data_IF_526281929906
#
_entry.id   IF_526281929906
#
_cell.length_a   1.000
_cell.length_b   1.000
_cell.length_c   1.000
_cell.angle_alpha   90.00
_cell.angle_beta   90.00
_cell.angle_gamma   90.00
#
_symmetry.space_group_name_H-M   'P 1'
#
loop_
_entity.id
_entity.type
_entity.pdbx_description
1 polymer ?
#
# COMPACT_ATOMS: atom_id res chain seq x y z
N UNK A 1 13.32 -4.78 -4.46
CA UNK A 1 12.31 -3.83 -3.98
C UNK A 1 11.98 -3.15 -4.96
N UNK A 2 10.90 -3.03 -4.85
CA UNK A 2 9.86 -2.32 -5.89
C UNK A 2 9.78 -0.48 -5.54
N UNK A 3 10.35 -0.19 -6.45
CA UNK A 3 10.72 0.93 -6.64
C UNK A 3 9.58 2.11 -6.67
N UNK A 4 8.54 2.12 -7.34
CA UNK A 4 7.21 2.82 -7.13
C UNK A 4 6.99 2.83 -5.56
N UNK A 5 6.82 1.40 -4.62
CA UNK A 5 6.56 1.70 -3.01
C UNK A 5 7.75 2.53 -2.77
N UNK A 6 9.22 2.24 -3.35
CA UNK A 6 10.51 3.35 -2.88
C UNK A 6 10.21 4.85 -2.77
N UNK A 7 9.56 5.05 -4.27
CA UNK A 7 9.40 6.61 -4.44
C UNK A 7 7.79 6.98 -3.58
N UNK A 8 6.84 6.51 -3.50
CA UNK A 8 5.56 6.87 -2.34
C UNK A 8 6.12 6.78 -0.70
N UNK A 9 7.48 6.09 -0.26
CA UNK A 9 7.71 6.29 0.68
C UNK A 9 8.35 7.56 1.02
N UNK A 10 9.58 7.78 0.03
CA UNK A 10 10.40 9.47 0.08
C UNK A 10 9.41 10.57 -0.07
N UNK A 11 7.87 10.23 -0.29
CA UNK A 11 7.23 11.20 -1.44
C UNK A 11 5.89 11.06 -0.85
N UNK A 12 5.37 10.80 0.30
CA UNK A 12 4.17 10.66 0.42
C UNK A 12 3.39 11.16 0.79
N UNK A 13 3.34 12.60 0.87
CA UNK A 13 2.28 14.05 0.63
C UNK A 13 1.80 13.73 -0.78
N UNK A 14 2.85 13.09 -1.54
CA UNK A 14 2.37 13.39 -3.28
C UNK A 14 1.72 11.94 -3.91
N UNK A 15 1.95 11.23 -2.91
CA UNK A 15 1.89 10.00 -4.13
C UNK A 15 1.18 8.50 -2.73
N UNK A 16 0.34 7.92 -2.88
CA UNK A 16 0.25 6.61 -2.19
C UNK A 16 0.62 5.55 -3.46
N UNK A 17 0.20 4.16 -3.09
CA UNK A 17 0.36 2.95 -4.28
C UNK A 17 -0.40 1.97 -4.17
N UNK A 18 -1.22 2.16 -5.35
CA UNK A 18 -1.67 1.14 -5.63
C UNK A 18 -1.50 -0.33 -5.73
N UNK A 19 -2.31 -1.33 -5.09
CA UNK A 19 -1.41 -3.26 -5.37
C UNK A 19 -2.63 -4.33 -4.78
N UNK A 20 -1.97 -5.06 -5.69
CA UNK A 20 -2.74 -6.20 -5.71
C UNK A 20 -2.20 -6.99 -4.07
N UNK A 21 -2.76 -7.58 -2.79
CA UNK A 21 -2.28 -7.85 -1.63
C UNK A 21 -3.20 -8.81 -1.25
N UNK A 22 -2.08 -10.38 -1.38
CA UNK A 22 -2.71 -11.61 -0.38
C UNK A 22 -2.11 -11.43 0.79
N UNK A 23 -2.79 -11.82 1.50
CA UNK A 23 -3.42 -11.70 3.01
C UNK A 23 -2.78 -13.30 3.53
N UNK A 24 -2.48 -13.40 4.64
CA UNK A 24 -2.22 -14.94 5.34
C UNK A 24 -3.08 -15.90 4.85
N UNK A 25 -4.41 -15.53 4.90
CA UNK A 25 -5.19 -16.89 4.52
C UNK A 25 -5.06 -17.09 3.05
N UNK A 26 -4.54 -16.20 2.16
CA UNK A 26 -4.56 -15.99 0.39
C UNK A 26 -5.70 -15.89 -0.20
N UNK A 27 -6.38 -15.20 0.70
CA UNK A 27 -7.11 -13.92 0.26
C UNK A 27 -6.52 -12.97 -0.41
N UNK A 28 -6.64 -12.61 -2.04
CA UNK A 28 -6.44 -11.56 -2.79
C UNK A 28 -7.82 -10.24 -2.60
N UNK A 29 -7.06 -8.98 -2.55
CA UNK A 29 -7.73 -7.71 -2.31
C UNK A 29 -6.46 -6.75 -3.08
N UNK A 30 -7.70 -5.79 -3.45
CA UNK A 30 -6.78 -4.75 -4.12
C UNK A 30 -7.11 -3.53 -3.53
N UNK A 31 -5.71 -2.57 -3.22
CA UNK A 31 -5.29 -1.72 -1.65
C UNK A 31 -4.79 -0.41 -2.66
N UNK A 32 -5.27 0.46 -2.06
CA UNK A 32 -4.58 1.86 -2.06
C UNK A 32 -4.25 1.78 -0.50
N UNK A 33 -3.14 2.59 -0.62
CA UNK A 33 -1.74 2.75 0.94
C UNK A 33 -1.03 3.35 0.58
N UNK A 34 -1.21 4.91 1.84
CA UNK A 34 -0.05 5.39 1.98
C UNK A 34 0.99 4.89 2.77
N UNK A 35 2.22 4.75 2.66
CA UNK A 35 3.15 4.18 2.80
C UNK A 35 4.18 5.15 4.05
N UNK A 36 4.04 4.70 5.19
CA UNK A 36 5.19 5.35 6.23
C UNK A 36 6.42 5.31 6.93
N UNK A 37 6.54 3.99 6.79
CA UNK A 37 7.95 3.31 7.30
C UNK A 37 8.36 2.12 6.56
N UNK A 38 9.68 1.99 5.99
CA UNK A 38 10.07 0.32 6.15
C UNK A 38 9.88 -0.45 7.41
N UNK A 39 9.55 -1.52 7.80
CA UNK A 39 9.96 -2.29 9.02
C UNK A 39 11.06 -3.32 8.98
N UNK A 40 12.09 -3.57 8.85
CA UNK A 40 13.20 -4.12 8.41
C UNK A 40 13.39 -4.23 6.88
N UNK A 41 13.82 -5.55 6.05
CA UNK A 41 13.89 -5.70 4.71
C UNK A 41 13.03 -6.61 3.88
N UNK A 42 11.97 -6.93 4.99
CA UNK A 42 10.35 -7.73 4.42
C UNK A 42 9.56 -7.12 5.11
N UNK A 43 8.74 -6.32 5.53
CA UNK A 43 7.89 -5.26 5.92
C UNK A 43 7.87 -4.00 5.56
N UNK A 44 6.27 -3.71 5.56
CA UNK A 44 6.56 -1.81 5.57
C UNK A 44 5.25 -1.48 6.46
N UNK A 45 4.85 -0.44 7.79
CA UNK A 45 4.08 0.41 7.62
C UNK A 45 3.34 1.07 6.67
N UNK A 46 1.96 0.90 6.48
CA UNK A 46 1.47 2.07 5.80
C UNK A 46 -0.47 2.29 6.48
N UNK A 47 -0.74 3.74 6.00
CA UNK A 47 -2.34 3.77 6.38
C UNK A 47 -2.94 3.11 5.34
N UNK A 48 -3.89 2.16 5.23
CA UNK A 48 -4.54 0.99 4.49
C UNK A 48 -5.82 2.28 4.30
N UNK A 49 -6.29 2.75 2.98
CA UNK A 49 -7.23 3.62 3.25
C UNK A 49 -8.50 3.18 2.94
N UNK A 50 -8.60 1.74 2.19
CA UNK A 50 -9.74 0.74 2.35
C UNK A 50 -9.95 0.11 3.99
N UNK A 51 -9.07 0.34 5.15
CA UNK A 51 -9.57 0.16 6.31
C UNK A 51 -9.37 0.87 7.15
N UNK A 52 -9.33 2.75 6.92
CA UNK A 52 -9.10 3.69 7.66
C UNK A 52 -7.92 3.19 8.89
N UNK A 53 -6.82 2.79 8.83
CA UNK A 53 -6.09 2.35 9.26
C UNK A 53 -4.42 2.23 9.50
N UNK A 54 -3.53 2.39 9.82
CA UNK A 54 -2.07 1.77 9.73
C UNK A 54 -2.03 -0.20 10.27
N UNK A 55 -1.59 -0.67 8.67
CA UNK A 55 -1.46 -1.75 8.87
C UNK A 55 0.21 -1.91 8.30
N UNK A 56 0.49 -3.20 9.01
CA UNK A 56 1.60 -4.03 8.17
C UNK A 56 1.75 -4.63 6.91
N UNK A 57 2.11 -4.58 5.97
CA UNK A 57 2.29 -5.08 4.71
C UNK A 57 3.89 -5.99 4.56
N UNK A 58 3.59 -6.98 4.33
CA UNK A 58 4.62 -8.25 3.63
C UNK A 58 4.81 -7.83 2.28
N UNK A 59 6.07 -7.61 1.77
CA UNK A 59 6.41 -6.96 0.55
C UNK A 59 6.28 -8.03 -0.59
N UNK A 60 6.44 -9.16 0.04
CA UNK A 60 6.43 -10.44 -0.97
C UNK A 60 5.17 -10.71 -1.51
N UNK A 61 4.13 -10.31 -0.73
CA UNK A 61 2.87 -10.62 -1.21
C UNK A 61 2.23 -9.47 -1.75
N UNK A 62 2.95 -8.77 -1.97
CA UNK A 62 2.47 -6.85 -2.77
C UNK A 62 2.78 -7.28 -3.71
N UNK A 63 1.62 -6.99 -5.38
CA UNK A 63 1.85 -7.62 -6.88
C UNK A 63 1.12 -6.13 -7.29
N UNK A 64 1.68 -6.28 -8.71
CA UNK A 64 1.11 -5.20 -9.27
C UNK A 64 0.91 -3.69 -8.77
N UNK A 65 2.18 -3.32 -8.09
CA UNK A 65 2.27 -1.99 -7.32
C UNK A 65 2.59 -0.86 -7.83
N UNK A 66 1.71 0.35 -8.04
CA UNK A 66 1.74 1.25 -9.16
C UNK A 66 1.80 2.64 -8.02
N UNK A 67 2.31 3.38 -8.73
CA UNK A 67 2.16 5.15 -8.00
C UNK A 67 0.63 5.45 -8.69
N UNK A 68 0.11 6.03 -7.39
CA UNK A 68 -1.04 6.90 -7.45
C UNK A 68 -0.73 8.19 -6.78
N UNK A 69 -1.27 9.48 -7.76
CA UNK A 69 -1.50 10.81 -6.70
C UNK A 69 -2.16 10.95 -6.24
N UNK A 70 -1.62 11.12 -4.83
CA UNK A 70 -2.70 11.23 -3.83
C UNK A 70 -4.02 12.19 -3.69
N UNK A 71 -3.70 12.88 -4.22
CA UNK A 71 -5.29 14.10 -4.30
C UNK A 71 -5.98 13.43 -5.08
N UNK A 72 -5.66 12.28 -6.01
CA UNK A 72 -7.01 11.59 -6.98
C UNK A 72 -7.66 10.65 -5.95
N UNK A 73 -7.21 10.61 -4.88
CA UNK A 73 -7.71 9.69 -3.63
C UNK A 73 -8.55 9.89 -2.33
N UNK A 74 -9.03 9.93 -2.18
CA UNK A 74 -9.92 10.14 -0.92
C UNK A 74 -10.63 9.09 -0.08
N UNK A 75 -10.01 9.04 1.37
CA UNK A 75 -10.34 7.85 2.05
C UNK A 75 -12.03 8.17 2.32
N UNK A 76 -12.82 7.08 2.93
CA UNK A 76 -12.70 5.87 2.62
C UNK A 76 -12.73 5.21 0.73
N UNK A 77 -11.45 4.06 0.96
CA UNK A 77 -11.68 3.38 -1.08
C UNK A 77 -12.21 2.29 -0.58
N UNK A 78 -13.15 2.00 -1.73
CA UNK A 78 -13.56 0.52 -1.19
C UNK A 78 -12.55 -0.59 -1.04
N UNK A 79 -12.97 -1.19 -0.60
CA UNK A 79 -12.49 -2.69 -0.94
C UNK A 79 -12.46 -3.41 -1.72
N UNK A 80 -11.97 -3.99 -3.11
CA UNK A 80 -12.21 -4.80 -3.48
C UNK A 80 -11.45 -6.39 -3.81
N UNK A 81 -11.39 -7.29 -4.01
CA UNK A 81 -10.98 -8.42 -4.37
C UNK A 81 -11.61 -9.61 -5.14
#
# INVERSE_FOLDING_TARGET
MNTNLRRAMQDCDNYVIEMDYADAKGNQTHRIVSPIRFMGSYRFLGLCLCREAPRQFQLSRCKNVRLVAASEVMMPVAISG
#
